data_IF_042371692577
#
_entry.id   IF_042371692577
#
_cell.length_a   1.000
_cell.length_b   1.000
_cell.length_c   1.000
_cell.angle_alpha   90.00
_cell.angle_beta   90.00
_cell.angle_gamma   90.00
#
_symmetry.space_group_name_H-M   'P 1'
#
loop_
_entity.id
_entity.type
_entity.pdbx_description
1 polymer ?
#
# COMPACT_ATOMS: atom_id res chain seq x y z
N UNK A 1 39.91 2.15 -82.56
CA UNK A 1 38.50 1.78 -81.99
C UNK A 1 37.48 3.04 -82.16
N UNK A 2 36.56 2.85 -82.32
CA UNK A 2 35.68 4.02 -82.39
C UNK A 2 34.80 4.67 -80.83
N UNK A 3 34.90 6.21 -81.66
CA UNK A 3 33.94 7.59 -81.08
C UNK A 3 33.18 6.89 -79.82
N UNK A 4 32.73 8.26 -79.21
CA UNK A 4 31.48 8.91 -79.52
C UNK A 4 31.65 10.35 -78.46
N UNK A 5 31.54 11.33 -78.79
CA UNK A 5 30.89 12.45 -77.64
C UNK A 5 28.81 12.42 -77.76
N UNK A 6 28.83 12.49 -76.43
CA UNK A 6 27.79 13.73 -76.36
C UNK A 6 27.08 13.82 -75.17
N UNK A 7 27.63 15.33 -75.21
CA UNK A 7 26.30 16.04 -74.34
C UNK A 7 24.65 15.76 -74.65
N UNK A 8 24.13 16.12 -73.81
CA UNK A 8 22.78 17.18 -73.67
C UNK A 8 21.62 16.58 -72.57
N UNK A 9 20.87 17.97 -72.00
CA UNK A 9 19.83 18.38 -71.60
C UNK A 9 19.10 17.38 -70.57
N UNK A 10 18.56 18.49 -69.51
CA UNK A 10 17.50 19.38 -69.27
C UNK A 10 16.37 18.25 -69.85
N UNK A 11 15.13 18.96 -69.75
CA UNK A 11 14.56 19.37 -67.79
C UNK A 11 12.86 18.53 -68.07
N UNK A 12 12.72 19.24 -67.28
CA UNK A 12 10.53 19.54 -67.17
C UNK A 12 9.69 18.49 -66.68
N UNK A 13 8.49 18.93 -65.38
CA UNK A 13 7.10 18.41 -65.38
C UNK A 13 6.79 17.54 -64.36
N UNK A 14 6.12 17.70 -63.49
CA UNK A 14 5.29 18.51 -62.97
C UNK A 14 4.44 18.54 -62.07
N UNK A 15 3.80 20.10 -61.79
CA UNK A 15 3.00 20.28 -60.60
C UNK A 15 1.52 19.78 -61.14
N UNK A 16 1.49 19.37 -60.09
CA UNK A 16 -0.22 19.32 -59.74
C UNK A 16 -0.69 18.35 -58.20
N UNK A 17 -1.19 18.07 -57.35
CA UNK A 17 -2.56 19.19 -56.58
C UNK A 17 -3.12 17.37 -55.93
N UNK A 18 -3.24 17.53 -54.77
CA UNK A 18 -4.28 17.10 -53.99
C UNK A 18 -3.22 15.74 -53.45
N UNK A 19 -3.80 15.15 -51.91
CA UNK A 19 -4.37 16.24 -51.02
C UNK A 19 -4.41 15.56 -49.76
N UNK A 20 -4.52 16.06 -48.48
CA UNK A 20 -5.68 15.95 -47.28
C UNK A 20 -4.92 14.44 -47.17
N UNK A 21 -3.65 14.78 -46.28
CA UNK A 21 -3.50 14.18 -44.74
C UNK A 21 -3.65 15.03 -43.54
N UNK A 22 -5.08 15.19 -43.33
CA UNK A 22 -5.13 15.78 -41.79
C UNK A 22 -4.19 15.57 -40.99
N UNK A 23 -3.82 16.54 -40.56
CA UNK A 23 -2.84 16.34 -38.95
C UNK A 23 -3.64 15.85 -37.91
N UNK A 24 -3.00 14.38 -37.74
CA UNK A 24 -3.34 13.97 -36.78
C UNK A 24 -1.97 14.88 -36.42
N UNK A 25 -2.10 15.70 -35.58
CA UNK A 25 -1.29 16.10 -34.57
C UNK A 25 -1.62 14.49 -33.31
N UNK A 26 0.09 13.84 -33.68
CA UNK A 26 0.34 12.95 -32.92
C UNK A 26 0.91 14.17 -31.78
N UNK A 27 -0.19 14.02 -30.56
CA UNK A 27 0.03 14.69 -29.28
C UNK A 27 0.82 13.50 -28.50
N UNK A 28 2.66 14.10 -29.04
CA UNK A 28 3.13 13.17 -28.02
C UNK A 28 2.61 13.30 -26.72
N UNK A 29 2.21 12.41 -26.38
CA UNK A 29 0.97 11.93 -24.79
C UNK A 29 2.30 12.08 -24.04
N UNK A 30 1.94 13.11 -23.18
CA UNK A 30 3.21 13.49 -22.16
C UNK A 30 3.74 12.11 -21.38
N UNK A 31 5.11 11.98 -21.26
CA UNK A 31 5.40 10.40 -20.95
C UNK A 31 5.24 10.19 -19.30
N UNK A 32 5.07 12.12 -19.04
CA UNK A 32 4.80 11.76 -17.72
C UNK A 32 3.81 12.73 -17.59
N UNK A 33 3.08 12.14 -16.11
CA UNK A 33 1.57 12.79 -15.75
C UNK A 33 2.29 13.46 -14.06
N UNK A 34 1.66 14.15 -13.68
CA UNK A 34 1.52 15.08 -12.27
C UNK A 34 0.55 14.20 -11.87
N UNK A 35 0.53 13.76 -10.62
CA UNK A 35 -0.74 13.42 -9.57
C UNK A 35 -0.24 13.98 -8.36
N UNK A 36 -1.61 14.47 -8.20
CA UNK A 36 -1.54 14.83 -6.76
C UNK A 36 -2.37 14.31 -6.02
N UNK A 37 -1.97 13.72 -4.65
CA UNK A 37 -2.66 12.78 -3.77
C UNK A 37 -2.92 13.88 -2.38
N UNK A 38 -4.08 13.34 -2.32
CA UNK A 38 -4.26 14.07 -0.75
C UNK A 38 -4.32 13.09 -0.03
N UNK A 39 -3.55 13.94 1.00
CA UNK A 39 -3.43 12.66 2.32
C UNK A 39 -4.62 12.12 3.23
N UNK A 40 -4.33 11.65 3.85
CA UNK A 40 -5.72 11.04 5.01
C UNK A 40 -5.95 11.97 5.80
N UNK A 41 -7.77 11.95 6.11
CA UNK A 41 -7.60 12.90 7.41
C UNK A 41 -6.82 12.39 8.65
N UNK A 42 -6.38 13.18 9.02
CA UNK A 42 -5.87 12.90 10.75
C UNK A 42 -6.31 13.70 11.77
N UNK A 43 -7.20 13.20 13.01
CA UNK A 43 -7.86 11.97 12.96
C UNK A 43 -8.52 11.97 12.59
N UNK A 44 -8.59 10.01 11.64
CA UNK A 44 -9.38 9.08 11.15
C UNK A 44 -10.89 9.88 11.16
N UNK A 45 -11.93 10.09 10.81
CA UNK A 45 -13.17 10.95 11.21
C UNK A 45 -14.27 9.14 11.23
N UNK A 46 -13.83 9.01 12.89
CA UNK A 46 -14.69 8.11 13.53
C UNK A 46 -15.22 7.96 14.83
N UNK A 47 -16.18 6.99 15.40
CA UNK A 47 -16.10 7.16 16.92
C UNK A 47 -15.32 7.28 17.71
N UNK A 48 -13.89 7.67 17.42
CA UNK A 48 -12.37 7.93 18.69
C UNK A 48 -11.60 8.62 18.17
N UNK A 49 -12.31 9.70 16.99
CA UNK A 49 -11.17 10.65 16.48
C UNK A 49 -10.66 11.82 17.24
N UNK A 50 -11.36 12.28 18.88
CA UNK A 50 -11.14 13.04 19.51
C UNK A 50 -9.87 12.28 20.35
N UNK A 51 -9.67 10.71 20.39
CA UNK A 51 -8.74 10.24 21.37
C UNK A 51 -7.33 9.52 20.31
N UNK A 52 -7.51 9.96 19.80
CA UNK A 52 -6.02 9.32 18.53
C UNK A 52 -4.88 10.38 18.68
N UNK A 53 -3.70 10.20 19.15
CA UNK A 53 -2.65 10.84 19.28
C UNK A 53 -2.32 11.92 18.34
N UNK A 54 -2.18 12.88 18.46
CA UNK A 54 -1.50 13.92 17.95
C UNK A 54 -0.52 13.15 16.92
N UNK A 55 -1.07 14.41 15.53
CA UNK A 55 0.34 13.67 14.30
C UNK A 55 1.11 14.80 14.28
N UNK A 56 2.13 13.80 14.06
CA UNK A 56 3.53 14.80 14.40
C UNK A 56 4.00 14.86 12.56
N UNK A 57 4.08 14.05 12.12
CA UNK A 57 4.38 14.09 10.46
C UNK A 57 3.77 13.00 9.81
N UNK A 58 3.70 12.80 8.62
CA UNK A 58 3.87 12.43 7.91
C UNK A 58 4.67 11.40 7.29
N UNK A 59 5.06 9.87 7.58
CA UNK A 59 6.23 9.29 6.56
C UNK A 59 5.24 8.38 4.99
N UNK A 60 6.09 9.34 4.20
CA UNK A 60 5.59 8.27 2.88
C UNK A 60 6.65 7.66 2.35
N UNK A 61 6.70 6.61 1.87
CA UNK A 61 7.09 5.77 1.11
C UNK A 61 6.66 5.18 -0.38
N UNK A 62 7.18 5.61 -1.20
CA UNK A 62 6.85 5.29 -2.63
C UNK A 62 7.67 4.10 -3.62
N UNK A 63 7.14 2.99 -4.15
CA UNK A 63 7.83 1.72 -4.58
C UNK A 63 7.27 1.98 -5.90
N UNK A 64 8.11 1.55 -6.82
CA UNK A 64 8.31 1.04 -8.05
C UNK A 64 8.84 0.02 -8.39
N UNK A 65 8.79 -0.73 -9.31
CA UNK A 65 10.18 -1.38 -9.92
C UNK A 65 11.52 -0.92 -10.49
N UNK A 66 11.73 0.77 -9.93
CA UNK A 66 13.09 0.75 -10.53
C UNK A 66 13.46 1.97 -9.47
N UNK A 67 12.46 2.35 -8.32
CA UNK A 67 12.70 3.19 -7.62
C UNK A 67 11.82 3.06 -6.08
N UNK A 68 12.74 3.50 -5.05
CA UNK A 68 12.13 3.45 -3.95
C UNK A 68 12.41 4.81 -3.01
N UNK A 69 11.50 5.76 -2.71
CA UNK A 69 11.47 6.84 -1.76
C UNK A 69 11.43 7.04 -0.58
N UNK A 70 11.47 7.36 0.38
CA UNK A 70 11.15 7.54 1.86
C UNK A 70 11.05 8.89 2.13
N UNK A 71 9.92 10.06 2.54
CA UNK A 71 10.42 11.02 3.38
C UNK A 71 9.47 11.50 4.15
N UNK A 72 9.18 12.71 4.78
CA UNK A 72 8.29 12.94 5.77
C UNK A 72 8.10 14.51 5.26
N UNK A 73 6.65 14.45 5.41
CA UNK A 73 5.88 15.94 4.90
C UNK A 73 4.90 15.87 6.50
N UNK A 74 4.58 17.34 6.62
CA UNK A 74 3.20 18.02 6.95
C UNK A 74 2.11 18.54 5.89
N UNK A 75 2.14 18.24 4.70
CA UNK A 75 1.20 18.92 3.76
C UNK A 75 0.34 17.99 3.38
N UNK A 76 -1.03 18.52 3.28
CA UNK A 76 -2.11 17.95 3.19
C UNK A 76 -2.19 17.18 1.84
N UNK A 77 -1.31 17.74 0.94
CA UNK A 77 -1.70 17.21 -0.43
C UNK A 77 0.26 16.52 -0.96
N UNK A 78 0.32 15.99 -1.59
CA UNK A 78 1.66 15.56 -2.34
C UNK A 78 1.60 15.74 -3.88
N UNK A 79 2.83 15.88 -4.61
CA UNK A 79 2.71 16.03 -5.80
C UNK A 79 3.60 15.07 -6.57
N UNK A 80 3.28 13.81 -7.37
CA UNK A 80 4.32 12.97 -7.76
C UNK A 80 3.95 12.93 -9.84
N UNK A 81 5.64 13.29 -9.74
CA UNK A 81 5.79 12.82 -11.10
C UNK A 81 6.16 11.65 -11.65
N UNK A 82 5.02 11.07 -12.83
CA UNK A 82 5.39 9.64 -12.87
C UNK A 82 5.13 9.41 -14.46
N UNK A 83 5.60 8.04 -14.96
CA UNK A 83 5.53 7.65 -16.10
C UNK A 83 4.18 7.07 -16.05
N UNK A 84 3.13 7.78 -17.47
CA UNK A 84 2.17 6.89 -17.37
C UNK A 84 1.89 5.54 -17.55
N UNK A 85 1.28 4.94 -17.14
CA UNK A 85 0.82 3.74 -16.83
C UNK A 85 2.25 2.76 -16.09
N UNK A 86 2.59 3.26 -15.50
CA UNK A 86 3.90 2.64 -15.37
C UNK A 86 3.10 2.22 -13.57
N UNK A 87 2.93 0.98 -12.55
CA UNK A 87 2.56 0.86 -11.53
C UNK A 87 3.74 1.11 -10.25
N UNK A 88 3.17 1.77 -9.52
CA UNK A 88 4.02 2.14 -8.08
C UNK A 88 2.84 2.27 -7.17
N UNK A 89 2.65 2.04 -5.86
CA UNK A 89 2.31 2.46 -4.78
C UNK A 89 3.08 3.27 -3.81
N UNK A 90 1.81 3.48 -3.23
CA UNK A 90 1.89 4.56 -2.39
C UNK A 90 1.67 4.51 -0.92
N UNK A 91 2.83 4.14 0.28
CA UNK A 91 2.28 4.12 2.01
C UNK A 91 2.56 5.43 2.28
N UNK A 92 1.30 6.02 2.98
CA UNK A 92 1.28 7.16 4.34
C UNK A 92 0.90 6.76 5.74
N UNK A 93 1.92 6.76 6.48
CA UNK A 93 2.40 6.33 8.06
C UNK A 93 1.96 7.50 8.78
N UNK A 94 1.47 7.83 9.61
CA UNK A 94 1.07 8.68 10.89
C UNK A 94 1.92 7.95 12.00
N UNK A 95 3.26 9.23 11.90
CA UNK A 95 4.21 9.25 12.50
C UNK A 95 3.92 10.57 13.84
N UNK A 96 3.21 9.60 15.43
CA UNK A 96 3.28 10.11 16.22
C UNK A 96 4.46 10.72 16.81
N UNK A 97 4.56 11.37 17.97
CA UNK A 97 5.61 11.33 19.28
C UNK A 97 4.74 10.51 20.44
N UNK A 98 5.67 10.04 21.02
CA UNK A 98 5.65 9.71 23.03
C UNK A 98 6.25 11.06 23.66
N UNK A 99 5.93 10.46 24.85
CA UNK A 99 6.25 11.89 25.92
C UNK A 99 7.04 12.16 25.79
N UNK A 100 8.31 11.56 25.97
CA UNK A 100 9.88 11.37 25.27
C UNK A 100 9.85 12.37 24.15
N UNK A 101 9.19 12.79 23.48
CA UNK A 101 9.71 13.38 22.07
C UNK A 101 9.94 12.25 21.18
N UNK A 102 9.99 10.43 21.39
CA UNK A 102 10.41 9.81 20.54
C UNK A 102 9.28 9.52 19.13
N UNK A 103 9.61 9.14 17.94
CA UNK A 103 9.34 9.41 16.86
C UNK A 103 8.40 7.93 17.00
N UNK A 104 7.37 7.36 16.45
CA UNK A 104 6.67 5.74 16.63
C UNK A 104 5.62 5.94 15.45
N UNK A 105 5.67 5.04 14.69
CA UNK A 105 5.46 4.52 13.36
C UNK A 105 4.13 3.11 14.09
N UNK A 106 3.07 3.10 15.04
CA UNK A 106 2.40 2.73 15.45
C UNK A 106 1.29 2.02 14.57
N UNK A 107 0.49 2.70 13.74
CA UNK A 107 -0.89 2.56 12.47
C UNK A 107 -0.07 2.28 11.64
N UNK A 108 -0.82 1.40 11.20
CA UNK A 108 -1.25 0.77 9.88
C UNK A 108 -0.91 1.82 8.66
N UNK A 109 -0.22 2.33 7.57
CA UNK A 109 -0.22 2.77 6.52
C UNK A 109 -1.71 2.86 5.49
N UNK A 110 -2.17 4.40 5.69
CA UNK A 110 -2.83 4.42 4.30
C UNK A 110 -2.38 3.89 3.30
N UNK A 111 -2.63 3.31 1.79
CA UNK A 111 -2.34 3.24 0.47
C UNK A 111 -3.20 3.77 -0.82
N UNK A 112 -1.92 4.06 -1.85
CA UNK A 112 -2.53 4.39 -2.60
C UNK A 112 -1.53 3.53 -3.90
N UNK A 113 -2.56 2.66 -4.98
CA UNK A 113 -1.93 2.56 -6.37
C UNK A 113 -2.67 2.92 -7.59
N UNK A 114 -1.12 3.68 -8.07
CA UNK A 114 -1.55 3.49 -9.57
C UNK A 114 -1.23 3.05 -10.32
N UNK A 115 -2.20 2.64 -11.82
CA UNK A 115 -3.61 3.28 -11.88
C UNK A 115 -4.41 2.79 -11.70
N UNK A 116 -4.41 2.11 -10.46
CA UNK A 116 -6.02 1.28 -9.85
C UNK A 116 -6.55 2.52 -9.39
N UNK A 117 -6.05 3.05 -8.33
CA UNK A 117 -7.08 4.30 -7.87
C UNK A 117 -6.94 5.47 -8.05
N UNK A 118 -6.86 5.80 -9.05
CA UNK A 118 -6.21 7.08 -9.96
C UNK A 118 -7.63 7.38 -10.27
N UNK A 119 -7.66 8.80 -10.14
CA UNK A 119 -8.65 9.21 -10.62
C UNK A 119 -8.17 10.79 -10.62
N UNK A 120 -8.21 11.38 -11.62
CA UNK A 120 -7.16 12.95 -11.62
C UNK A 120 -7.64 14.10 -10.72
N UNK A 121 -8.94 13.78 -10.25
CA UNK A 121 -10.05 15.02 -9.72
C UNK A 121 -10.14 14.29 -8.03
N UNK A 122 -10.03 13.24 -7.92
CA UNK A 122 -9.86 12.86 -6.88
C UNK A 122 -9.19 11.64 -6.17
N UNK A 123 -7.54 11.75 -6.77
CA UNK A 123 -6.65 10.89 -6.12
C UNK A 123 -6.23 11.27 -4.41
N UNK A 124 -6.47 10.09 -3.99
CA UNK A 124 -6.08 10.29 -2.46
C UNK A 124 -5.75 8.64 -1.95
N UNK A 125 -5.06 9.00 -0.79
CA UNK A 125 -4.68 8.04 0.36
C UNK A 125 -5.60 7.30 1.26
N UNK A 126 -5.98 6.00 1.00
CA UNK A 126 -7.30 5.16 1.55
C UNK A 126 -6.77 3.88 2.37
N UNK A 127 -7.20 4.39 3.86
CA UNK A 127 -7.13 3.19 4.89
C UNK A 127 -6.86 1.47 4.30
N UNK A 128 -8.61 1.37 3.65
CA UNK A 128 -8.76 0.09 3.58
C UNK A 128 -7.82 -0.07 2.49
N UNK A 129 -7.52 0.57 1.47
CA UNK A 129 -6.27 0.41 0.50
C UNK A 129 -5.11 0.29 0.91
N UNK A 130 -4.54 0.46 1.88
CA UNK A 130 -3.33 0.57 2.49
C UNK A 130 -2.51 -1.03 2.47
N UNK A 131 -3.50 -2.53 3.08
CA UNK A 131 -3.42 -3.90 3.00
C UNK A 131 -2.80 -3.78 1.51
N UNK A 132 -3.56 -3.54 0.16
CA UNK A 132 -2.56 -3.93 -0.98
C UNK A 132 -2.09 -2.81 -1.64
N UNK A 133 -1.50 -1.91 -1.22
CA UNK A 133 -0.49 -0.89 -1.58
C UNK A 133 0.62 -1.40 -0.98
N UNK A 134 0.59 -2.36 0.46
CA UNK A 134 1.86 -3.00 1.23
C UNK A 134 2.07 -4.27 0.92
N UNK A 135 1.13 -4.25 -0.04
CA UNK A 135 1.68 -5.93 -0.89
C UNK A 135 1.76 -5.78 -2.09
N UNK A 136 1.83 -4.59 -2.78
CA UNK A 136 2.61 -4.22 -4.26
C UNK A 136 4.15 -3.92 -3.52
N UNK A 137 3.61 -3.12 -2.65
CA UNK A 137 5.57 -2.36 -2.34
C UNK A 137 6.05 -4.00 -1.69
N UNK A 138 5.97 -5.03 -1.07
CA UNK A 138 6.24 -5.85 -1.32
C UNK A 138 7.09 -6.69 -2.38
N UNK A 139 6.02 -6.86 -3.59
CA UNK A 139 6.49 -7.23 -4.69
C UNK A 139 7.38 -6.53 -5.00
N UNK A 140 7.74 -5.09 -5.18
CA UNK A 140 8.94 -4.50 -5.85
C UNK A 140 9.88 -5.13 -4.93
N UNK A 141 9.82 -5.14 -3.66
CA UNK A 141 10.93 -5.41 -3.14
C UNK A 141 11.40 -6.65 -3.27
N UNK A 142 10.39 -7.87 -3.83
CA UNK A 142 10.92 -9.07 -4.10
C UNK A 142 11.81 -9.60 -5.19
N UNK A 143 11.85 -8.19 -6.05
CA UNK A 143 12.60 -8.20 -7.06
C UNK A 143 13.52 -8.85 -7.13
N UNK A 144 14.57 -8.06 -6.57
CA UNK A 144 16.58 -8.33 -5.93
C UNK A 144 16.47 -9.74 -5.66
N UNK A 145 15.61 -10.27 -5.08
CA UNK A 145 15.38 -11.56 -4.50
C UNK A 145 15.25 -12.57 -5.53
N UNK A 146 14.26 -12.45 -6.33
CA UNK A 146 13.81 -13.15 -7.66
C UNK A 146 14.49 -13.12 -9.07
N UNK A 147 15.48 -11.64 -8.97
CA UNK A 147 15.85 -11.61 -10.08
C UNK A 147 14.99 -11.45 -11.59
N UNK A 148 13.58 -11.28 -11.54
CA UNK A 148 12.60 -10.85 -12.25
C UNK A 148 12.92 -9.53 -12.54
N UNK A 149 12.87 -9.14 -14.06
CA UNK A 149 13.52 -7.72 -15.09
C UNK A 149 12.03 -6.78 -14.27
N UNK A 150 12.49 -5.15 -15.10
CA UNK A 150 11.28 -4.63 -14.51
C UNK A 150 10.14 -4.62 -15.32
N UNK A 151 10.50 -4.88 -16.73
CA UNK A 151 9.42 -5.13 -17.56
C UNK A 151 8.73 -6.22 -17.38
N UNK A 152 8.86 -7.05 -16.73
CA UNK A 152 7.93 -8.40 -16.36
C UNK A 152 7.26 -8.22 -15.48
N UNK A 153 7.62 -7.51 -14.14
CA UNK A 153 7.12 -6.72 -13.12
C UNK A 153 6.50 -5.99 -13.05
N UNK A 154 6.77 -4.78 -14.52
CA UNK A 154 5.43 -4.23 -14.10
C UNK A 154 4.64 -4.18 -15.30
N UNK A 155 4.75 -5.91 -16.00
CA UNK A 155 3.28 -5.60 -17.18
C UNK A 155 2.74 -6.70 -15.83
N UNK A 156 3.05 -7.61 -14.57
CA UNK A 156 2.59 -8.26 -13.72
C UNK A 156 2.03 -7.26 -12.87
N UNK A 157 2.45 -6.45 -12.08
CA UNK A 157 1.69 -6.05 -11.04
C UNK A 157 0.40 -5.14 -12.13
N UNK A 158 0.44 -4.64 -13.47
CA UNK A 158 0.15 -3.81 -13.98
C UNK A 158 -1.42 -4.41 -14.63
N UNK A 159 -1.52 -5.97 -14.58
CA UNK A 159 -2.84 -7.02 -14.57
C UNK A 159 -3.48 -7.29 -13.95
N UNK A 160 -2.48 -7.72 -12.60
CA UNK A 160 -3.52 -7.18 -11.44
C UNK A 160 -4.59 -7.41 -10.59
N UNK A 161 -5.41 -7.89 -10.52
CA UNK A 161 -6.72 -7.25 -10.17
C UNK A 161 -6.21 -6.94 -8.59
N UNK A 162 -5.99 -5.62 -8.61
CA UNK A 162 -5.67 -5.25 -7.02
C UNK A 162 -7.19 -4.51 -6.54
N UNK A 163 -8.41 -4.42 -6.98
CA UNK A 163 -9.69 -4.14 -6.78
C UNK A 163 -9.88 -5.35 -6.01
N UNK A 164 -10.11 -6.45 -6.62
CA UNK A 164 -10.87 -7.58 -6.39
C UNK A 164 -9.78 -8.36 -4.89
N UNK A 165 -8.79 -7.90 -4.99
CA UNK A 165 -7.38 -8.50 -4.10
C UNK A 165 -8.64 -7.97 -2.49
N UNK A 166 -8.13 -6.57 -3.00
CA UNK A 166 -8.34 -6.01 -1.96
C UNK A 166 -9.78 -5.95 -0.90
N UNK A 167 -10.53 -5.90 -1.99
CA UNK A 167 -12.06 -5.96 -1.61
C UNK A 167 -11.95 -7.76 -0.95
N UNK A 168 -11.81 -8.86 -1.65
CA UNK A 168 -11.42 -9.85 -0.40
C UNK A 168 -10.59 -10.26 0.97
N UNK A 169 -9.56 -9.25 0.64
CA UNK A 169 -8.93 -9.07 1.54
C UNK A 169 -9.54 -8.59 2.76
N UNK A 170 -10.69 -7.44 2.71
CA UNK A 170 -11.15 -6.78 3.18
C UNK A 170 -12.11 -7.93 3.92
N UNK A 171 -13.00 -8.50 3.30
CA UNK A 171 -14.25 -9.19 3.69
C UNK A 171 -13.31 -10.40 4.69
N UNK A 172 -12.53 -10.59 4.77
CA UNK A 172 -12.08 -11.61 5.85
C UNK A 172 -12.57 -11.45 7.53
N UNK A 173 -12.95 -12.24 7.89
CA UNK A 173 -13.31 -12.30 9.58
C UNK A 173 -12.19 -11.77 10.57
N UNK A 174 -10.74 -12.20 9.63
CA UNK A 174 -9.93 -11.91 10.34
C UNK A 174 -8.70 -10.74 9.81
N UNK A 175 -7.69 -10.45 10.79
CA UNK A 175 -6.94 -9.42 10.38
C UNK A 175 -6.32 -9.27 8.71
N UNK A 176 -6.59 -8.67 7.86
CA UNK A 176 -6.29 -9.00 6.33
C UNK A 176 -4.50 -8.63 7.11
N UNK A 177 -3.80 -7.67 7.55
CA UNK A 177 -2.26 -7.76 7.54
C UNK A 177 -1.60 -8.80 8.10
N UNK A 178 -2.64 -9.51 8.58
CA UNK A 178 -1.76 -11.23 8.61
C UNK A 178 -2.12 -11.94 7.10
N UNK A 179 -1.82 -11.67 6.40
CA UNK A 179 -1.00 -12.28 4.58
C UNK A 179 -0.26 -13.23 4.88
N UNK A 180 -0.13 -14.24 4.63
CA UNK A 180 1.38 -14.83 4.42
C UNK A 180 1.83 -13.88 3.16
N UNK A 181 2.29 -13.08 3.66
CA UNK A 181 2.90 -12.15 2.24
C UNK A 181 4.48 -13.43 1.79
N UNK A 182 5.15 -13.93 2.66
CA UNK A 182 6.52 -14.75 2.33
C UNK A 182 5.86 -15.56 0.82
N UNK A 183 4.90 -16.85 1.02
CA UNK A 183 4.12 -17.63 0.49
C UNK A 183 3.69 -17.20 -0.58
N UNK A 184 2.56 -16.53 -0.56
CA UNK A 184 2.46 -15.60 -1.27
C UNK A 184 3.13 -14.60 -2.50
N UNK A 185 4.04 -14.20 -2.39
CA UNK A 185 4.83 -13.59 -2.91
C UNK A 185 5.53 -14.18 -3.65
N UNK A 186 6.29 -15.60 -3.16
CA UNK A 186 6.59 -16.71 -4.28
C UNK A 186 5.58 -17.18 -5.27
N UNK A 187 4.56 -17.79 -4.73
CA UNK A 187 3.40 -18.18 -5.61
C UNK A 187 3.46 -17.05 -6.45
N UNK A 188 2.92 -15.41 -6.29
CA UNK A 188 2.77 -14.51 -7.06
C UNK A 188 3.57 -14.12 -7.97
N UNK A 189 5.32 -14.44 -7.57
CA UNK A 189 6.05 -14.24 -8.38
C UNK A 189 6.30 -15.15 -9.32
N UNK A 190 5.89 -16.57 -9.09
CA UNK A 190 5.44 -17.25 -10.23
C UNK A 190 4.92 -17.80 -11.05
N UNK A 191 3.73 -17.18 -10.77
CA UNK A 191 2.36 -16.79 -11.37
C UNK A 191 1.48 -18.64 -11.21
N UNK A 192 1.55 -18.83 -10.39
CA UNK A 192 1.24 -20.21 -9.36
C UNK A 192 -0.03 -19.25 -8.28
N UNK A 193 -0.11 -18.27 -8.55
CA UNK A 193 -0.92 -17.76 -7.25
C UNK A 193 -2.59 -18.35 -7.37
N UNK A 194 -3.38 -18.38 -6.63
CA UNK A 194 -4.54 -18.73 -6.52
C UNK A 194 -5.19 -17.97 -5.40
N UNK A 195 -6.51 -17.72 -5.58
CA UNK A 195 -7.43 -16.44 -4.92
C UNK A 195 -7.59 -17.18 -3.34
N UNK A 196 -7.44 -18.19 -3.43
CA UNK A 196 -7.53 -19.04 -2.31
C UNK A 196 -6.38 -18.78 -1.12
N UNK A 197 -5.16 -18.05 -1.72
CA UNK A 197 -3.75 -17.53 -0.75
C UNK A 197 -4.66 -15.95 -0.04
N UNK A 198 -5.22 -15.53 -0.76
CA UNK A 198 -5.40 -14.01 -0.38
C UNK A 198 -6.63 -14.51 0.94
N UNK A 199 -6.92 -15.55 1.70
CA UNK A 199 -7.58 -15.82 2.81
C UNK A 199 -6.70 -15.78 3.95
N UNK A 200 -6.80 -15.91 5.44
CA UNK A 200 -6.34 -15.78 6.52
C UNK A 200 -6.63 -17.14 7.24
N UNK A 201 -6.58 -18.12 6.59
CA UNK A 201 -7.01 -19.33 7.03
C UNK A 201 -6.11 -20.21 7.93
N UNK A 202 -4.50 -19.49 8.14
CA UNK A 202 -3.39 -20.05 8.84
C UNK A 202 -4.02 -19.36 10.80
N UNK A 203 -5.38 -18.04 10.77
CA UNK A 203 -4.59 -17.69 11.91
C UNK A 203 -6.30 -18.42 12.10
N UNK A 204 -6.23 -18.59 13.80
CA UNK A 204 -7.05 -18.92 14.82
C UNK A 204 -7.93 -17.88 15.57
N UNK A 205 -8.49 -17.79 15.88
CA UNK A 205 -9.82 -16.52 16.24
C UNK A 205 -10.01 -17.21 17.86
N UNK A 206 -9.44 -16.19 18.46
CA UNK A 206 -10.31 -16.18 20.69
C UNK A 206 -10.95 -15.25 20.82
N UNK A 207 -11.94 -15.64 21.92
CA UNK A 207 -13.01 -15.10 21.84
C UNK A 207 -12.39 -13.67 22.99
N UNK A 208 -12.66 -12.35 23.01
CA UNK A 208 -12.15 -11.08 23.40
C UNK A 208 -12.82 -11.43 24.60
N UNK A 209 -13.81 -12.07 24.93
CA UNK A 209 -14.72 -12.07 26.32
C UNK A 209 -13.31 -12.93 27.30
N UNK A 210 -13.59 -13.70 27.14
CA UNK A 210 -12.07 -14.58 27.53
C UNK A 210 -11.30 -14.03 28.63
N UNK A 211 -10.26 -12.98 27.25
CA UNK A 211 -9.66 -11.68 27.77
C UNK A 211 -9.80 -10.84 28.96
N UNK A 212 -11.09 -10.48 28.66
CA UNK A 212 -11.62 -8.98 29.42
C UNK A 212 -11.94 -9.93 31.04
N UNK A 213 -12.66 -11.24 31.07
CA UNK A 213 -12.46 -11.95 32.62
C UNK A 213 -11.10 -11.82 32.87
N UNK A 214 -10.24 -12.23 32.36
CA UNK A 214 -8.85 -12.27 33.02
C UNK A 214 -8.09 -11.18 33.36
N UNK A 215 -8.62 -9.75 32.83
CA UNK A 215 -7.88 -9.05 33.16
C UNK A 215 -8.81 -7.95 33.34
N UNK A 216 -10.03 -7.74 33.82
CA UNK A 216 -11.56 -7.02 34.12
C UNK A 216 -11.16 -5.44 33.34
N UNK A 217 -10.66 -5.75 32.15
CA UNK A 217 -10.09 -4.56 31.98
C UNK A 217 -10.21 -4.66 30.07
N UNK A 218 -10.29 -3.66 29.48
CA UNK A 218 -10.31 -3.49 27.56
C UNK A 218 -9.16 -3.90 27.64
N UNK A 219 -8.66 -4.06 26.81
CA UNK A 219 -7.01 -3.82 26.30
C UNK A 219 -6.94 -3.56 24.72
N UNK A 220 -8.41 -3.15 23.89
CA UNK A 220 -8.37 -2.36 22.97
C UNK A 220 -8.56 -1.45 23.10
N UNK A 221 -7.54 -0.60 22.60
CA UNK A 221 -7.68 1.01 22.63
C UNK A 221 -8.21 1.46 21.11
N UNK A 222 -8.89 2.42 21.60
CA UNK A 222 -10.10 3.08 20.31
C UNK A 222 -9.57 3.10 18.91
N UNK A 223 -8.30 3.66 19.23
CA UNK A 223 -7.63 4.24 17.81
C UNK A 223 -6.97 3.12 17.02
N UNK A 224 -6.61 1.94 17.60
CA UNK A 224 -6.21 0.85 16.63
C UNK A 224 -6.95 0.63 15.68
N UNK A 225 -6.88 0.79 14.34
CA UNK A 225 -8.19 0.23 13.15
C UNK A 225 -7.99 -1.43 13.13
N UNK A 226 -6.84 -2.04 13.78
CA UNK A 226 -7.12 -3.60 13.65
C UNK A 226 -8.56 -3.90 15.02
N UNK A 227 -8.14 -3.21 15.75
CA UNK A 227 -8.84 -3.04 17.22
C UNK A 227 -10.51 -3.47 16.78
N UNK A 228 -10.95 -2.24 15.52
CA UNK A 228 -12.51 -2.23 15.05
C UNK A 228 -12.73 -3.50 14.74
N UNK A 229 -12.64 -4.48 13.33
CA UNK A 229 -12.34 -5.72 13.20
C UNK A 229 -12.54 -6.84 14.56
N UNK A 230 -11.69 -6.81 15.61
CA UNK A 230 -11.96 -7.38 16.67
C UNK A 230 -13.13 -7.17 17.83
N UNK A 231 -13.63 -5.97 17.53
CA UNK A 231 -14.70 -4.90 18.20
C UNK A 231 -16.28 -5.63 17.21
N UNK A 232 -16.08 -5.41 16.32
CA UNK A 232 -17.00 -6.22 15.41
C UNK A 232 -17.43 -7.65 15.20
N UNK A 233 -16.43 -8.42 15.40
CA UNK A 233 -16.47 -9.91 15.82
C UNK A 233 -16.41 -10.58 16.83
N UNK A 234 -15.89 -9.52 18.18
CA UNK A 234 -15.47 -9.91 19.23
C UNK A 234 -14.54 -10.89 19.30
N UNK A 235 -13.84 -10.99 18.51
CA UNK A 235 -12.44 -12.14 18.07
C UNK A 235 -11.30 -11.44 17.84
N UNK A 236 -9.98 -11.92 18.78
CA UNK A 236 -8.70 -11.88 18.59
C UNK A 236 -8.39 -12.61 17.71
N UNK A 237 -7.63 -12.18 16.23
CA UNK A 237 -6.86 -13.39 15.03
C UNK A 237 -5.62 -13.26 15.49
N UNK A 238 -5.00 -14.87 15.94
CA UNK A 238 -3.86 -15.16 15.88
C UNK A 238 -2.97 -15.34 14.95
N UNK A 239 -1.81 -15.51 14.57
CA UNK A 239 -1.01 -16.69 13.81
C UNK A 239 0.09 -16.84 14.50
N UNK A 240 0.52 -17.84 13.51
CA UNK A 240 1.64 -18.58 14.62
C UNK A 240 3.18 -17.87 13.93
N UNK A 241 4.05 -17.50 15.12
CA UNK A 241 4.96 -16.82 14.56
C UNK A 241 4.75 -15.17 14.44
N UNK A 242 3.34 -14.64 15.37
CA UNK A 242 3.03 -13.53 14.96
C UNK A 242 2.96 -13.03 16.48
N UNK A 243 3.40 -11.82 16.58
CA UNK A 243 2.71 -10.86 17.81
C UNK A 243 1.43 -9.92 17.58
N UNK A 244 1.11 -10.41 18.45
CA UNK A 244 -0.28 -9.10 18.23
C UNK A 244 -0.27 -8.52 19.70
N UNK A 245 -0.30 -6.82 19.15
CA UNK A 245 -0.33 -6.27 20.46
C UNK A 245 -1.59 -5.64 20.60
N UNK A 246 -2.29 -6.20 21.76
CA UNK A 246 -3.58 -5.44 22.60
C UNK A 246 -3.05 -4.18 23.28
N UNK A 247 -3.25 -2.99 22.86
CA UNK A 247 -2.95 -1.80 23.88
C UNK A 247 -4.52 -1.34 24.70
N UNK A 248 -4.13 -0.72 25.71
CA UNK A 248 -5.52 0.15 26.66
C UNK A 248 -5.48 1.39 26.06
N UNK A 249 -4.42 1.80 25.48
CA UNK A 249 -4.12 3.12 25.28
C UNK A 249 -3.74 4.55 26.70
N UNK A 250 -3.16 3.75 27.38
CA UNK A 250 -2.44 4.19 28.47
C UNK A 250 -1.24 4.13 28.92
N UNK A 251 -1.42 3.09 29.36
CA UNK A 251 0.47 2.62 29.75
C UNK A 251 0.72 1.28 29.75
N UNK A 252 -0.59 0.35 29.75
CA UNK A 252 -0.05 -1.00 29.30
C UNK A 252 -0.53 -1.70 27.96
N UNK A 253 0.23 -2.62 27.77
CA UNK A 253 -0.07 -3.68 26.69
C UNK A 253 0.30 -5.35 27.09
N UNK A 254 -0.34 -5.65 25.77
CA UNK A 254 -0.25 -7.43 26.06
C UNK A 254 0.03 -7.66 25.03
N UNK A 255 1.49 -8.13 25.11
CA UNK A 255 1.57 -9.43 23.41
C UNK A 255 1.12 -10.20 24.11
N UNK A 256 0.79 -10.76 22.86
CA UNK A 256 -0.23 -12.21 22.03
C UNK A 256 1.04 -12.62 21.42
N UNK A 257 1.69 -13.67 21.74
CA UNK A 257 2.36 -14.83 20.91
C UNK A 257 1.84 -16.18 20.42
N UNK A 258 1.41 -16.49 19.40
CA UNK A 258 1.08 -17.64 19.00
C UNK A 258 1.80 -18.80 18.52
N UNK A 259 2.54 -19.99 19.26
CA UNK A 259 2.60 -20.43 18.26
C UNK A 259 2.20 -21.76 18.00
N UNK A 260 1.55 -22.38 19.10
CA UNK A 260 0.82 -23.96 18.48
C UNK A 260 -1.12 -23.43 19.67
N UNK A 261 -2.31 -24.33 19.65
CA UNK A 261 -3.04 -24.61 20.34
C UNK A 261 -3.18 -24.12 21.82
N UNK A 262 -1.59 -25.18 22.49
CA UNK A 262 -1.76 -25.59 23.55
C UNK A 262 -0.31 -24.49 23.87
N UNK A 263 0.44 -24.15 23.21
CA UNK A 263 1.45 -22.54 23.33
C UNK A 263 0.87 -21.25 22.93
N UNK A 264 0.22 -20.67 23.98
CA UNK A 264 -0.14 -19.19 23.99
C UNK A 264 0.72 -18.80 25.03
N UNK A 265 1.47 -17.60 24.82
CA UNK A 265 2.40 -16.98 25.63
C UNK A 265 1.61 -15.07 25.91
N UNK A 266 1.05 -14.73 27.11
CA UNK A 266 0.65 -13.36 27.35
C UNK A 266 1.89 -13.02 27.64
N UNK A 267 2.49 -11.98 27.66
CA UNK A 267 3.50 -10.75 28.15
C UNK A 267 2.74 -9.52 28.33
N UNK A 268 2.57 -8.74 29.41
CA UNK A 268 2.34 -7.79 29.92
C UNK A 268 3.15 -6.78 29.84
N UNK A 269 3.54 -5.70 29.27
CA UNK A 269 4.37 -4.80 29.08
C UNK A 269 3.67 -2.63 29.33
N UNK A 270 4.54 -2.52 29.82
CA UNK A 270 4.64 -0.99 29.81
C UNK A 270 5.02 -0.41 28.89
N UNK A 271 3.97 0.53 28.41
CA UNK A 271 4.82 0.97 26.84
C UNK A 271 4.40 2.73 27.47
N UNK A 272 5.55 3.55 27.05
CA UNK A 272 5.38 5.01 27.56
C UNK A 272 4.63 5.58 26.53
N UNK A 273 3.90 6.78 27.51
CA UNK A 273 2.62 7.17 27.71
C UNK A 273 2.33 7.76 26.36
N UNK A 274 1.83 7.87 24.72
CA UNK A 274 1.40 8.89 23.96
C UNK A 274 0.57 9.99 24.70
N UNK A 275 1.28 11.06 24.87
CA UNK A 275 0.27 12.36 25.55
C UNK A 275 -0.86 12.11 25.32
N UNK A 276 -1.79 11.90 26.68
CA UNK A 276 -3.12 12.51 27.09
C UNK A 276 -2.57 13.41 28.28
N UNK A 277 -1.81 14.69 27.79
CA UNK A 277 -1.88 15.71 29.00
C UNK A 277 -3.40 16.38 28.57
N UNK A 278 -4.36 16.39 29.44
CA UNK A 278 -5.56 17.13 29.47
C UNK A 278 -5.87 17.25 30.93
#
# INVERSE_FOLDING_TARGET
>A
MKKFNLAFLLPIVGAFVLGLFSGCTFHADKAFETIRLKLPQWPPNDGFSENYPPLSKWKIEIRSAEDCKTYFTNQETIELSVKRHTPFCTLAYPITLTQDNYQTQYFMPAGFIYPWNYKADDAKFEWEKGIAASLMAKIFLSKIETGISTQKLNKFIGTFNWQKACETMLKTEHNPWFLESEKFLHDLCNLNFKASQLNTKSCISYDLSELNKTFETSFLSSYIPENQKIREHSKISLKKNKQVLLYNGKETAIIITYESAKNVSLEIIFLPIYIEDI
#
